data_IF_844562515604
#
_entry.id   IF_844562515604
#
_cell.length_a   1.000
_cell.length_b   1.000
_cell.length_c   1.000
_cell.angle_alpha   90.00
_cell.angle_beta   90.00
_cell.angle_gamma   90.00
#
_symmetry.space_group_name_H-M   'P 1'
#
loop_
_entity.id
_entity.type
_entity.pdbx_description
1 polymer ?
#
# COMPACT_ATOMS: atom_id res chain seq x y z
N UNK A 1 -12.41 9.32 18.51
CA UNK A 1 -11.15 8.59 18.67
C UNK A 1 -10.87 8.20 17.13
N UNK A 2 -9.55 8.80 16.78
CA UNK A 2 -9.24 8.61 15.72
C UNK A 2 -9.05 7.07 14.99
N UNK A 3 -10.02 6.83 14.13
CA UNK A 3 -10.17 5.65 13.49
C UNK A 3 -9.71 5.48 11.81
N UNK A 4 -9.36 4.62 11.26
CA UNK A 4 -8.97 4.52 9.93
C UNK A 4 -9.89 4.70 9.12
N UNK A 5 -11.02 4.62 9.50
CA UNK A 5 -12.06 5.05 8.18
C UNK A 5 -12.26 6.99 8.57
N UNK A 6 -12.28 7.29 9.74
CA UNK A 6 -12.59 8.51 10.02
C UNK A 6 -11.39 9.26 9.28
N UNK A 7 -10.17 9.39 9.71
CA UNK A 7 -9.02 9.83 8.74
C UNK A 7 -8.80 9.02 7.57
N UNK A 8 -9.34 8.35 6.91
CA UNK A 8 -9.31 8.56 5.46
C UNK A 8 -9.95 8.99 4.86
N UNK A 9 -11.33 9.95 5.37
CA UNK A 9 -11.92 10.65 4.59
C UNK A 9 -11.50 12.16 4.67
N UNK A 10 -10.93 12.18 5.67
CA UNK A 10 -10.23 13.40 6.24
C UNK A 10 -8.71 13.70 5.37
N UNK A 11 -8.37 12.79 5.19
CA UNK A 11 -7.10 13.36 4.92
C UNK A 11 -6.51 12.87 2.83
N UNK A 12 -5.62 13.39 2.56
CA UNK A 12 -5.50 12.79 1.51
C UNK A 12 -3.83 11.95 1.67
N UNK A 13 -3.38 11.23 0.62
CA UNK A 13 -2.27 10.44 0.93
C UNK A 13 -1.03 11.63 1.59
N UNK A 14 -0.83 12.63 0.75
CA UNK A 14 0.42 13.66 1.23
C UNK A 14 0.15 14.27 2.79
N UNK A 15 -1.36 14.44 3.01
CA UNK A 15 -1.19 14.93 4.44
C UNK A 15 -1.61 14.40 5.40
N UNK A 16 -1.86 13.01 5.32
CA UNK A 16 -1.53 11.50 6.26
C UNK A 16 -0.44 11.76 6.54
N UNK A 17 0.88 11.39 5.26
CA UNK A 17 2.10 11.12 5.47
C UNK A 17 2.84 12.02 5.97
N UNK A 18 2.57 13.69 6.06
CA UNK A 18 3.02 14.59 6.44
C UNK A 18 2.43 14.32 7.79
N UNK A 19 1.47 14.07 8.31
CA UNK A 19 1.26 14.01 9.61
C UNK A 19 1.71 13.06 10.33
N UNK A 20 1.74 11.97 10.14
CA UNK A 20 2.47 10.44 10.27
C UNK A 20 4.36 10.73 10.43
N UNK A 21 4.80 11.62 9.46
CA UNK A 21 5.73 11.45 9.64
C UNK A 21 6.04 12.39 11.18
N UNK A 22 5.70 13.75 11.04
CA UNK A 22 5.55 14.60 12.23
C UNK A 22 5.37 14.03 13.79
N UNK A 23 4.41 12.97 13.84
CA UNK A 23 3.95 12.37 15.25
C UNK A 23 5.57 11.41 15.32
N UNK A 24 5.99 10.93 14.27
CA UNK A 24 6.70 9.53 14.40
C UNK A 24 8.02 10.27 14.79
N UNK A 25 8.61 11.34 14.34
CA UNK A 25 9.78 12.55 14.74
C UNK A 25 9.69 12.68 16.05
N UNK A 26 8.44 13.13 16.39
CA UNK A 26 8.76 13.08 18.34
C UNK A 26 8.41 11.85 18.91
N UNK A 27 7.40 10.88 18.61
CA UNK A 27 7.74 9.92 19.19
C UNK A 27 9.32 9.28 19.74
N UNK A 28 9.96 9.24 18.31
CA UNK A 28 11.41 8.77 18.21
C UNK A 28 12.20 9.61 19.44
N UNK A 29 12.30 10.94 19.43
CA UNK A 29 12.65 11.83 20.33
C UNK A 29 12.31 11.79 21.37
N UNK A 30 11.23 11.68 22.05
CA UNK A 30 10.58 11.12 23.51
C UNK A 30 11.05 9.89 23.96
N UNK A 31 11.79 8.90 23.11
CA UNK A 31 12.08 7.66 23.27
C UNK A 31 13.27 7.39 24.21
N UNK A 32 13.35 6.85 25.86
CA UNK A 32 14.38 6.80 26.25
C UNK A 32 15.65 6.05 25.61
N UNK A 33 16.99 6.90 25.48
CA UNK A 33 17.90 6.26 24.96
C UNK A 33 18.32 4.80 25.54
N UNK A 34 18.18 3.49 24.78
CA UNK A 34 18.29 2.51 25.10
C UNK A 34 18.80 1.87 26.78
N UNK A 35 18.41 0.93 27.51
CA UNK A 35 18.10 1.28 29.07
C UNK A 35 19.53 0.53 29.28
N UNK A 36 21.03 0.33 28.72
CA UNK A 36 22.20 0.27 29.00
C UNK A 36 23.00 1.61 28.70
N UNK A 37 22.51 2.71 28.05
CA UNK A 37 23.28 3.97 28.16
C UNK A 37 22.12 4.92 29.36
N UNK A 38 21.33 4.87 29.61
CA UNK A 38 20.35 5.51 30.11
C UNK A 38 21.18 6.31 31.18
N UNK A 39 22.33 6.02 31.91
CA UNK A 39 23.01 6.73 32.81
C UNK A 39 23.62 7.77 32.34
N UNK A 40 23.88 8.05 31.53
CA UNK A 40 24.47 9.05 30.48
C UNK A 40 24.10 10.27 29.59
N UNK A 41 22.85 10.05 29.05
CA UNK A 41 22.07 11.32 28.61
C UNK A 41 20.68 11.02 29.25
N UNK A 42 20.68 12.32 29.98
CA UNK A 42 19.49 12.66 30.63
C UNK A 42 18.49 12.92 29.12
N UNK A 43 16.91 12.66 29.78
CA UNK A 43 16.22 13.00 28.76
C UNK A 43 15.91 14.65 28.28
N UNK A 44 15.79 14.69 26.69
CA UNK A 44 15.81 16.41 26.42
C UNK A 44 13.92 16.73 27.38
N UNK A 45 14.12 17.80 27.91
CA UNK A 45 12.97 18.44 28.64
C UNK A 45 12.00 18.98 27.85
N UNK A 46 12.87 19.32 26.44
CA UNK A 46 11.99 19.23 25.70
C UNK A 46 11.06 18.17 24.46
N UNK A 47 11.40 16.94 24.71
CA UNK A 47 10.53 16.04 23.91
C UNK A 47 9.43 15.31 25.41
N UNK A 48 8.05 16.32 24.54
CA UNK A 48 7.03 15.91 25.09
C UNK A 48 6.66 14.56 24.50
N UNK A 49 6.44 13.25 25.59
CA UNK A 49 5.77 12.19 24.69
C UNK A 49 4.39 12.37 24.41
N UNK A 50 4.37 11.11 23.27
CA UNK A 50 2.89 11.39 23.08
C UNK A 50 1.98 10.81 23.84
N UNK A 51 0.66 12.25 23.89
CA UNK A 51 -0.18 11.74 24.39
C UNK A 51 -0.54 10.33 23.48
N UNK A 52 -1.73 9.47 24.58
CA UNK A 52 -2.40 8.20 24.55
C UNK A 52 -3.55 8.46 22.97
N UNK A 53 -3.82 9.78 22.96
CA UNK A 53 -4.62 10.31 21.20
C UNK A 53 -3.72 10.25 20.05
N UNK A 54 -2.77 11.14 20.19
CA UNK A 54 -1.68 10.73 19.18
C UNK A 54 -1.17 9.34 18.92
N UNK A 55 -0.64 8.66 19.82
CA UNK A 55 -0.40 7.43 19.68
C UNK A 55 -0.66 6.21 18.96
N UNK A 56 -2.36 6.77 19.31
CA UNK A 56 -3.76 5.87 18.52
C UNK A 56 -3.86 6.41 17.02
N UNK A 57 -3.40 7.94 16.88
CA UNK A 57 -3.70 8.38 15.81
C UNK A 57 -2.08 7.98 14.75
N UNK A 58 -1.27 7.91 14.98
CA UNK A 58 0.03 7.39 14.37
C UNK A 58 -0.55 5.78 13.94
N UNK A 59 -1.28 5.10 15.14
CA UNK A 59 -1.60 3.65 14.12
C UNK A 59 -2.15 4.04 12.97
N UNK A 60 -3.73 4.79 13.38
CA UNK A 60 -4.50 4.81 12.06
C UNK A 60 -4.27 5.59 11.17
N UNK A 61 -3.38 6.09 11.26
CA UNK A 61 -2.58 7.38 9.94
C UNK A 61 -1.61 6.70 9.29
N UNK A 62 -0.69 5.20 9.66
CA UNK A 62 0.05 4.24 9.18
C UNK A 62 -1.22 3.35 8.26
N UNK A 63 -2.46 2.84 8.69
CA UNK A 63 -3.15 2.45 7.98
C UNK A 63 -3.59 3.01 6.34
N UNK A 64 -4.41 4.24 7.17
CA UNK A 64 -4.68 4.96 6.25
C UNK A 64 -3.70 5.33 4.83
N UNK A 65 -2.25 5.44 5.06
CA UNK A 65 -1.47 5.43 4.35
C UNK A 65 -1.32 4.35 3.50
N UNK A 66 -1.07 3.36 4.15
CA UNK A 66 -0.83 1.99 2.99
C UNK A 66 -2.20 1.69 2.60
N UNK A 67 -3.65 1.67 2.99
CA UNK A 67 -5.13 1.75 1.76
C UNK A 67 -4.65 2.53 0.79
N UNK A 68 -4.30 4.09 1.34
CA UNK A 68 -4.27 5.16 -0.14
C UNK A 68 -3.25 4.56 -0.80
N UNK A 69 -2.13 4.43 -0.74
CA UNK A 69 -1.03 3.72 -1.32
C UNK A 69 -1.13 2.52 -2.37
N UNK A 70 -1.92 1.22 -1.43
CA UNK A 70 -2.66 0.41 -2.22
C UNK A 70 -3.55 0.96 -3.64
N UNK A 71 -3.85 1.54 -3.37
CA UNK A 71 -5.49 2.41 -4.26
C UNK A 71 -4.59 2.30 -5.89
N UNK A 72 -5.63 1.55 -6.36
CA UNK A 72 -5.20 1.36 -7.77
C UNK A 72 -3.60 0.30 -8.17
N UNK A 73 -3.77 -0.29 -6.90
CA UNK A 73 -2.41 -1.40 -7.03
C UNK A 73 -2.22 -1.85 -8.49
N UNK A 74 -3.59 -2.73 -8.85
CA UNK A 74 -3.68 -3.37 -10.19
C UNK A 74 -3.46 -2.26 -11.33
N UNK A 75 -3.89 -0.89 -11.58
CA UNK A 75 -3.51 -0.19 -12.73
C UNK A 75 -2.43 0.04 -12.61
N UNK A 76 -1.18 -0.06 -11.40
CA UNK A 76 0.32 0.25 -11.12
C UNK A 76 0.74 -0.74 -11.86
N UNK A 77 0.20 -2.30 -11.87
CA UNK A 77 0.62 -3.42 -12.35
C UNK A 77 0.36 -3.44 -13.68
N UNK A 78 -0.36 -2.95 -13.95
CA UNK A 78 -0.87 -3.14 -15.44
C UNK A 78 -0.06 -2.26 -16.08
N UNK A 79 0.76 -0.85 -15.97
CA UNK A 79 1.32 -0.50 -15.77
C UNK A 79 3.03 -0.85 -16.30
N UNK A 80 3.14 -1.39 -14.98
CA UNK A 80 4.54 -2.02 -14.71
C UNK A 80 4.74 -2.91 -16.11
N UNK A 81 3.56 -4.04 -16.50
CA UNK A 81 3.41 -4.49 -17.22
C UNK A 81 3.90 -4.23 -18.84
N UNK A 82 3.18 -3.00 -19.11
CA UNK A 82 3.53 -2.01 -20.19
C UNK A 82 4.54 -1.59 -20.36
N UNK A 83 5.22 -1.17 -19.25
CA UNK A 83 6.66 -0.62 -18.95
C UNK A 83 7.68 -2.22 -19.48
N UNK A 84 6.94 -3.40 -19.51
CA UNK A 84 8.13 -4.67 -19.88
C UNK A 84 8.37 -5.43 -18.69
N UNK A 85 7.82 -4.64 -17.21
CA UNK A 85 8.69 -5.62 -16.41
C UNK A 85 7.70 -7.15 -16.03
N UNK A 86 8.85 -8.27 -15.53
CA UNK A 86 8.67 -9.31 -15.68
C UNK A 86 7.59 -9.59 -14.12
N UNK A 87 7.16 -11.00 -14.10
CA UNK A 87 6.06 -10.78 -12.89
C UNK A 87 7.05 -11.64 -11.76
N UNK A 88 8.24 -11.26 -11.89
CA UNK A 88 9.64 -11.96 -10.90
C UNK A 88 9.94 -10.51 -10.36
N UNK A 89 10.00 -9.41 -10.96
CA UNK A 89 10.12 -8.05 -10.83
C UNK A 89 8.93 -7.70 -9.93
N UNK A 90 7.75 -7.29 -10.39
CA UNK A 90 6.21 -7.15 -9.58
C UNK A 90 6.42 -7.75 -8.79
N UNK A 91 7.02 -9.12 -8.24
CA UNK A 91 6.18 -9.71 -7.02
C UNK A 91 7.45 -8.76 -6.28
N UNK A 92 8.55 -9.03 -6.50
CA UNK A 92 9.25 -8.73 -5.98
C UNK A 92 9.23 -7.07 -5.15
N UNK A 93 9.13 -6.12 -5.96
CA UNK A 93 8.40 -4.38 -6.26
C UNK A 93 7.40 -4.81 -4.96
N UNK A 94 6.66 -5.97 -4.80
CA UNK A 94 5.27 -6.32 -4.29
C UNK A 94 5.56 -6.61 -2.20
N UNK A 95 6.95 -7.56 -2.52
CA UNK A 95 7.05 -8.29 -1.30
C UNK A 95 6.66 -9.40 -1.64
N UNK A 96 6.08 -9.88 -2.61
CA UNK A 96 5.20 -10.86 -2.69
C UNK A 96 6.24 -11.95 -3.67
N UNK A 97 4.96 -12.96 -3.92
CA UNK A 97 6.01 -14.24 -4.88
C UNK A 97 5.54 -14.14 -6.08
N UNK A 98 5.60 -13.84 -7.30
CA UNK A 98 5.19 -13.56 -8.63
C UNK A 98 4.63 -14.42 -9.24
N UNK A 99 4.41 -15.36 -8.65
CA UNK A 99 2.91 -16.26 -8.73
C UNK A 99 1.76 -15.36 -7.79
N UNK A 100 1.78 -15.24 -6.39
CA UNK A 100 1.16 -14.30 -6.20
C UNK A 100 0.18 -13.16 -6.50
N UNK A 101 1.25 -12.85 -7.17
CA UNK A 101 1.27 -10.92 -7.90
C UNK A 101 0.73 -11.45 -8.94
N UNK A 102 0.61 -12.56 -9.63
CA UNK A 102 0.20 -12.68 -10.99
C UNK A 102 -1.46 -13.30 -10.87
N UNK A 103 -1.58 -14.23 -9.67
CA UNK A 103 -2.88 -14.58 -9.36
C UNK A 103 -3.97 -13.25 -9.19
N UNK A 104 -3.01 -12.40 -8.03
CA UNK A 104 -4.21 -10.99 -7.81
C UNK A 104 -4.23 -10.09 -8.98
N UNK A 105 -3.18 -10.28 -10.13
CA UNK A 105 -3.78 -9.30 -11.41
C UNK A 105 -5.24 -9.80 -11.66
N UNK A 106 -4.99 -11.57 -12.00
CA UNK A 106 -5.69 -11.73 -13.10
C UNK A 106 -7.14 -12.28 -12.46
N UNK A 107 -7.29 -12.00 -11.02
CA UNK A 107 -8.43 -12.14 -10.29
C UNK A 107 -8.91 -10.84 -10.37
N UNK A 108 -8.55 -9.60 -10.54
CA UNK A 108 -8.41 -8.37 -10.74
C UNK A 108 -9.43 -8.14 -12.42
N UNK A 109 -8.68 -8.71 -13.03
CA UNK A 109 -8.67 -8.44 -14.36
C UNK A 109 -10.60 -9.14 -14.79
N UNK A 110 -10.89 -10.01 -13.82
CA UNK A 110 -11.85 -11.59 -14.02
C UNK A 110 -12.81 -10.33 -13.37
N UNK A 111 -12.52 -9.55 -11.77
CA UNK A 111 -13.80 -8.47 -11.59
C UNK A 111 -14.01 -7.53 -12.23
N UNK A 112 -13.31 -6.98 -13.14
CA UNK A 112 -13.56 -5.96 -14.17
C UNK A 112 -14.38 -5.94 -15.33
N UNK A 113 -14.22 -7.69 -15.49
CA UNK A 113 -15.37 -8.28 -16.65
C UNK A 113 -16.62 -8.42 -15.89
N UNK A 114 -16.53 -8.59 -14.90
CA UNK A 114 -17.95 -8.78 -14.17
C UNK A 114 -18.21 -7.58 -13.35
N UNK A 115 -17.88 -6.93 -13.15
CA UNK A 115 -18.33 -4.53 -13.00
C UNK A 115 -19.01 -4.43 -14.51
N UNK A 116 -18.46 -4.91 -15.71
CA UNK A 116 -19.40 -4.69 -16.61
C UNK A 116 -20.57 -5.08 -17.33
N UNK A 117 -20.73 -6.76 -16.98
CA UNK A 117 -21.99 -7.15 -17.04
C UNK A 117 -22.67 -6.50 -16.21
N UNK A 118 -22.61 -6.25 -14.81
CA UNK A 118 -23.64 -5.69 -13.93
C UNK A 118 -23.75 -4.56 -14.39
N UNK A 119 -23.15 -3.54 -14.43
CA UNK A 119 -23.29 -2.44 -14.55
C UNK A 119 -23.59 -1.66 -15.86
N UNK A 120 -22.86 -2.67 -17.46
CA UNK A 120 -23.78 -2.13 -18.80
C UNK A 120 -22.43 -0.89 -19.21
N UNK A 121 -22.17 -0.10 -18.55
CA UNK A 121 -21.33 1.04 -18.63
C UNK A 121 -19.93 1.38 -17.88
N UNK A 122 -19.62 0.22 -16.71
CA UNK A 122 -18.22 0.48 -16.21
C UNK A 122 -17.78 -0.84 -16.48
N UNK A 123 -16.53 -0.79 -16.41
CA UNK A 123 -15.53 -2.29 -16.71
C UNK A 123 -15.20 -2.24 -18.03
N UNK A 124 -14.91 -3.73 -18.06
CA UNK A 124 -14.06 -3.85 -19.19
C UNK A 124 -14.93 -4.84 -20.13
N UNK A 125 -15.00 -4.28 -21.40
CA UNK A 125 -15.78 -5.28 -22.31
C UNK A 125 -14.93 -6.71 -23.06
N UNK A 126 -15.44 -7.41 -23.82
CA UNK A 126 -14.53 -8.90 -24.09
C UNK A 126 -13.13 -8.45 -24.75
N UNK A 127 -13.40 -7.66 -25.24
CA UNK A 127 -12.09 -7.08 -26.15
C UNK A 127 -10.86 -6.15 -25.20
N UNK A 128 -11.28 -5.69 -24.14
CA UNK A 128 -10.51 -4.89 -23.46
C UNK A 128 -10.06 -6.04 -22.09
N UNK A 129 -11.07 -7.26 -21.79
CA UNK A 129 -10.30 -8.26 -20.87
C UNK A 129 -9.42 -8.94 -21.73
N UNK A 130 -9.20 -9.40 -22.89
CA UNK A 130 -8.44 -10.32 -23.84
C UNK A 130 -7.15 -9.41 -23.96
N UNK A 131 -7.41 -8.07 -24.14
CA UNK A 131 -6.12 -6.81 -24.34
C UNK A 131 -5.49 -7.20 -22.87
N UNK A 132 -6.10 -7.24 -21.68
CA UNK A 132 -5.40 -7.29 -20.42
C UNK A 132 -4.83 -8.55 -20.45
N UNK A 133 -5.53 -9.51 -20.39
CA UNK A 133 -4.57 -11.50 -20.34
C UNK A 133 -3.51 -11.15 -21.29
N UNK A 134 -4.09 -10.34 -22.52
CA UNK A 134 -2.34 -10.91 -23.02
C UNK A 134 -1.24 -10.02 -22.81
N UNK A 135 -1.73 -9.11 -22.20
CA UNK A 135 -0.70 -7.74 -21.54
C UNK A 135 -0.01 -8.79 -20.24
N UNK A 136 -1.50 -8.88 -19.43
CA UNK A 136 -0.64 -10.04 -18.30
C UNK A 136 0.21 -11.35 -18.60
N UNK A 137 -0.32 -12.08 -19.70
CA UNK A 137 0.81 -13.45 -19.99
C UNK A 137 0.71 -13.99 -18.92
N UNK A 138 1.79 -15.16 -19.21
CA UNK A 138 1.85 -16.29 -17.79
C UNK A 138 3.08 -15.59 -17.07
N UNK A 139 2.83 -16.26 -15.68
CA UNK A 139 4.46 -15.99 -15.04
C UNK A 139 5.24 -16.92 -15.52
N UNK A 140 6.41 -15.88 -15.41
CA UNK A 140 7.96 -17.08 -16.05
C UNK A 140 8.00 -17.76 -15.57
N UNK A 141 8.27 -19.25 -16.12
CA UNK A 141 8.51 -20.50 -15.81
C UNK A 141 7.34 -21.70 -15.73
N UNK A 142 6.18 -21.29 -16.26
CA UNK A 142 5.49 -22.01 -17.28
C UNK A 142 5.02 -22.65 -18.25
N UNK A 143 5.98 -22.26 -19.36
CA UNK A 143 6.39 -22.54 -20.48
C UNK A 143 7.83 -23.04 -20.79
N UNK A 144 8.24 -24.51 -20.69
CA UNK A 144 8.88 -25.52 -21.15
C UNK A 144 8.90 -26.39 -20.49
N UNK A 145 8.26 -27.24 -20.97
CA UNK A 145 8.21 -28.61 -20.42
C UNK A 145 7.81 -29.76 -21.39
#
# INVERSE_FOLDING_TARGET
MSTPDELERQFTLLTAAARYDALRARDALASPADEDDSALTPPDPGAEPLTRGEALELLALGEVIARKAGYGRQLSVRSARQAGASWSQIGAALGTSKQAAWEAHSRWIDEQAKEHQHNGHWGWDENDVAAARTLAGAPEGEGAG
#
